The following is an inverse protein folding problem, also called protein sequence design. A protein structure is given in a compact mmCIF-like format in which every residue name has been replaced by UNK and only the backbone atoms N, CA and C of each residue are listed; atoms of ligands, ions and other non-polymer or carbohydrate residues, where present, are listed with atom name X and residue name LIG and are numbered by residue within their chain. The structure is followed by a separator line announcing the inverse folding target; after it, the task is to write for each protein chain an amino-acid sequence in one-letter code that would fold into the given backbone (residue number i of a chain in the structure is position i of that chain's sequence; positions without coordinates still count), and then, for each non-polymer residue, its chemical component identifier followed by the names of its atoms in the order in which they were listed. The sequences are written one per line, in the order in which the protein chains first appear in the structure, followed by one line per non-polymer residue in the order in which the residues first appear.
data_IF_860716976018
#
_entry.id   IF_860716976018
#
_cell.length_a   1.000
_cell.length_b   1.000
_cell.length_c   1.000
_cell.angle_alpha   90.00
_cell.angle_beta   90.00
_cell.angle_gamma   90.00
#
_symmetry.space_group_name_H-M   'P 1'
#
loop_
_entity.id
_entity.type
_entity.pdbx_description
1 polymer ?
#
# COMPACT_ATOMS: atom_id res chain seq x y z
N UNK A 1 -14.67 14.27 12.00
CA UNK A 1 -15.13 14.93 10.96
C UNK A 1 -14.96 15.25 9.28
N UNK A 2 -13.60 15.57 9.57
CA UNK A 2 -12.76 15.72 7.74
C UNK A 2 -12.69 14.14 6.99
N UNK A 3 -12.63 13.37 7.67
CA UNK A 3 -12.84 12.01 7.34
C UNK A 3 -14.16 11.77 6.70
N UNK A 4 -15.41 11.88 7.28
CA UNK A 4 -16.75 12.01 6.56
C UNK A 4 -16.84 12.41 5.13
N UNK A 5 -16.11 14.20 5.70
CA UNK A 5 -16.64 15.07 4.30
C UNK A 5 -15.49 14.47 3.06
N UNK A 6 -13.85 13.38 3.09
CA UNK A 6 -13.76 13.75 2.43
C UNK A 6 -14.57 12.14 1.97
N UNK A 7 -15.02 11.30 2.76
CA UNK A 7 -15.92 9.95 1.43
C UNK A 7 -16.80 10.55 1.05
N UNK A 8 -17.87 11.82 1.70
CA UNK A 8 -18.64 12.17 0.93
C UNK A 8 -18.21 12.73 -0.41
N UNK A 9 -17.42 13.69 0.05
CA UNK A 9 -16.41 14.43 -1.30
C UNK A 9 -16.09 13.12 -2.30
N UNK A 10 -15.56 12.19 -2.14
CA UNK A 10 -14.94 11.19 -2.95
C UNK A 10 -15.86 10.27 -3.68
N UNK A 11 -17.38 10.02 -2.89
CA UNK A 11 -18.31 9.03 -3.59
C UNK A 11 -19.21 10.26 -4.35
N UNK A 12 -19.62 11.43 -4.07
CA UNK A 12 -20.47 12.93 -4.63
C UNK A 12 -19.75 12.95 -5.94
N UNK A 13 -18.35 13.09 -5.50
CA UNK A 13 -17.56 13.41 -7.11
C UNK A 13 -16.68 12.11 -8.12
N UNK A 14 -16.35 11.42 -7.41
CA UNK A 14 -15.89 10.12 -7.97
C UNK A 14 -16.31 8.73 -8.06
N UNK A 15 -16.70 8.32 -7.41
CA UNK A 15 -17.95 7.10 -7.85
C UNK A 15 -19.28 7.43 -8.45
N UNK A 16 -19.78 8.20 -8.09
CA UNK A 16 -21.36 8.50 -8.78
C UNK A 16 -21.29 8.41 -10.45
N UNK A 17 -20.41 9.95 -10.51
CA UNK A 17 -20.68 9.76 -12.09
C UNK A 17 -19.80 8.72 -12.93
N UNK A 18 -18.31 8.13 -11.87
CA UNK A 18 -18.57 7.21 -12.68
C UNK A 18 -18.88 5.65 -12.87
N UNK A 19 -19.67 5.76 -12.04
CA UNK A 19 -21.13 4.52 -12.01
C UNK A 19 -22.29 4.83 -13.27
N UNK A 20 -22.03 6.13 -13.25
CA UNK A 20 -23.51 6.45 -14.07
C UNK A 20 -22.53 6.59 -15.85
N UNK A 21 -21.21 6.73 -16.19
CA UNK A 21 -21.05 7.00 -17.61
C UNK A 21 -20.39 5.54 -17.88
N UNK A 22 -20.07 4.33 -16.77
CA UNK A 22 -19.34 3.12 -17.51
C UNK A 22 -20.34 2.41 -17.85
N UNK A 23 -20.42 1.58 -18.57
CA UNK A 23 -21.41 0.46 -19.34
C UNK A 23 -21.14 -0.58 -19.56
N UNK A 24 -21.93 -1.38 -19.46
CA UNK A 24 -21.54 -3.11 -19.92
C UNK A 24 -21.48 -3.18 -21.74
N UNK A 25 -20.37 -3.30 -22.08
CA UNK A 25 -20.25 -3.49 -23.43
C UNK A 25 -20.58 -4.74 -24.00
N UNK A 26 -21.88 -4.98 -24.64
CA UNK A 26 -21.87 -6.39 -24.95
C UNK A 26 -21.48 -7.19 -26.33
N UNK A 27 -21.11 -8.33 -26.26
CA UNK A 27 -20.06 -8.47 -27.09
C UNK A 27 -20.77 -8.51 -28.26
N UNK A 28 -19.56 -7.99 -29.62
CA UNK A 28 -20.29 -7.60 -30.92
C UNK A 28 -19.63 -9.04 -31.46
N UNK A 29 -20.35 -9.98 -31.75
CA UNK A 29 -20.04 -11.79 -32.54
C UNK A 29 -20.17 -11.31 -33.80
N UNK A 30 -20.21 -10.39 -34.44
CA UNK A 30 -20.29 -10.29 -36.10
C UNK A 30 -19.14 -8.98 -36.50
N UNK A 31 -18.10 -8.55 -35.62
CA UNK A 31 -16.89 -7.73 -35.92
C UNK A 31 -16.08 -8.86 -35.50
N UNK A 32 -15.12 -9.28 -36.42
CA UNK A 32 -13.72 -9.79 -35.89
C UNK A 32 -12.53 -9.22 -35.76
N UNK A 33 -12.86 -8.21 -34.83
CA UNK A 33 -11.82 -7.58 -33.68
C UNK A 33 -11.47 -8.12 -32.60
N UNK A 34 -10.38 -8.68 -32.42
CA UNK A 34 -9.57 -9.22 -31.38
C UNK A 34 -10.42 -8.43 -30.03
N UNK A 35 -10.22 -7.28 -30.09
CA UNK A 35 -11.02 -6.52 -29.21
C UNK A 35 -12.44 -6.88 -28.36
N UNK A 36 -13.35 -7.47 -28.98
CA UNK A 36 -14.73 -6.99 -29.19
C UNK A 36 -15.18 -8.55 -28.38
N UNK A 37 -14.73 -9.91 -28.64
CA UNK A 37 -14.56 -10.87 -28.34
C UNK A 37 -15.33 -11.40 -26.90
N UNK A 38 -15.03 -10.50 -26.03
CA UNK A 38 -15.21 -10.35 -24.84
C UNK A 38 -16.06 -8.99 -24.03
N UNK A 39 -17.06 -9.90 -23.58
CA UNK A 39 -17.82 -8.55 -22.41
C UNK A 39 -16.68 -7.39 -21.40
N UNK A 40 -16.95 -5.89 -21.91
CA UNK A 40 -15.80 -5.27 -20.89
C UNK A 40 -16.75 -4.02 -20.56
N UNK A 41 -16.27 -4.02 -19.45
CA UNK A 41 -16.80 -2.34 -18.18
C UNK A 41 -16.09 -1.43 -19.10
N UNK A 42 -16.62 -0.71 -20.13
CA UNK A 42 -15.93 0.72 -20.58
C UNK A 42 -17.14 1.96 -20.78
N UNK A 43 -16.28 2.89 -20.81
CA UNK A 43 -17.13 4.24 -20.92
C UNK A 43 -18.28 4.11 -22.12
N UNK A 44 -19.26 4.50 -22.15
CA UNK A 44 -20.17 4.72 -23.01
C UNK A 44 -19.94 5.93 -24.31
N UNK A 45 -20.19 5.72 -24.77
CA UNK A 45 -19.47 6.43 -26.34
C UNK A 45 -20.34 7.69 -26.16
N UNK A 46 -21.69 7.91 -25.98
CA UNK A 46 -22.40 9.07 -25.89
C UNK A 46 -22.29 10.12 -24.72
N UNK A 47 -21.76 9.52 -23.49
CA UNK A 47 -20.63 10.50 -22.22
C UNK A 47 -19.24 10.84 -22.50
N UNK A 48 -18.64 10.21 -23.94
CA UNK A 48 -17.23 10.41 -23.79
C UNK A 48 -16.44 11.83 -24.01
N UNK A 49 -17.22 12.61 -24.30
CA UNK A 49 -16.67 14.20 -24.35
C UNK A 49 -16.74 15.01 -22.73
N UNK A 50 -18.37 14.39 -22.31
CA UNK A 50 -18.15 15.17 -20.98
C UNK A 50 -17.62 14.41 -20.14
N UNK A 51 -16.96 12.93 -20.36
CA UNK A 51 -15.79 12.05 -18.98
C UNK A 51 -14.72 12.71 -19.56
N UNK A 52 -14.30 12.71 -20.80
CA UNK A 52 -12.52 13.74 -21.03
C UNK A 52 -12.74 14.84 -20.17
N UNK A 53 -13.47 15.88 -20.32
CA UNK A 53 -13.81 17.25 -19.79
C UNK A 53 -13.71 16.90 -18.14
N UNK A 54 -14.29 16.24 -17.43
CA UNK A 54 -14.50 15.70 -16.34
C UNK A 54 -12.95 15.15 -15.46
N UNK A 55 -12.34 14.15 -16.76
CA UNK A 55 -11.06 13.57 -16.15
C UNK A 55 -10.12 14.66 -16.53
N UNK A 56 -9.89 15.17 -17.02
CA UNK A 56 -8.88 16.50 -17.41
C UNK A 56 -9.29 17.33 -15.62
N UNK A 57 -10.38 17.98 -15.69
CA UNK A 57 -10.64 18.74 -14.24
C UNK A 57 -10.85 17.72 -13.65
N UNK A 58 -10.63 16.74 -13.06
CA UNK A 58 -11.09 15.42 -11.96
C UNK A 58 -9.54 15.53 -11.57
N UNK A 59 -8.40 14.77 -12.84
CA UNK A 59 -6.74 14.56 -12.32
C UNK A 59 -6.66 16.10 -11.49
N UNK A 60 -6.83 17.59 -12.52
CA UNK A 60 -6.00 19.13 -11.64
C UNK A 60 -6.74 18.98 -9.88
N UNK A 61 -8.00 18.83 -9.87
CA UNK A 61 -8.50 19.19 -8.64
C UNK A 61 -8.04 18.22 -7.71
N UNK A 62 -8.06 16.54 -7.79
CA UNK A 62 -8.64 16.12 -7.01
C UNK A 62 -6.90 15.13 -6.74
N UNK A 63 -6.23 14.98 -7.81
CA UNK A 63 -4.83 14.44 -7.75
C UNK A 63 -4.12 15.55 -7.64
N UNK A 64 -3.86 16.67 -8.61
CA UNK A 64 -2.86 17.59 -8.93
C UNK A 64 -2.33 18.15 -7.79
N UNK A 65 -3.80 18.65 -7.28
CA UNK A 65 -3.78 19.69 -6.10
C UNK A 65 -3.45 19.39 -4.44
N UNK A 66 -3.93 19.04 -4.58
CA UNK A 66 -3.74 17.47 -3.22
C UNK A 66 -1.69 16.78 -2.91
N UNK A 67 -1.61 16.45 -4.44
CA UNK A 67 -0.22 15.95 -4.18
C UNK A 67 0.49 17.44 -4.25
N UNK A 68 0.59 18.63 -4.73
CA UNK A 68 1.27 19.74 -4.73
C UNK A 68 1.48 20.22 -3.54
N UNK A 69 0.14 19.84 -2.44
CA UNK A 69 0.20 20.52 -1.35
C UNK A 69 0.96 19.66 -0.40
N UNK A 70 0.99 18.40 -0.66
CA UNK A 70 1.51 17.35 0.17
C UNK A 70 3.19 17.56 -0.65
N UNK A 71 3.64 17.89 -1.74
CA UNK A 71 5.15 18.00 -1.70
C UNK A 71 5.59 19.46 -0.93
N UNK A 72 4.78 20.83 -1.11
CA UNK A 72 4.82 21.86 -0.35
C UNK A 72 5.09 21.62 1.20
N UNK A 73 4.10 21.00 1.58
CA UNK A 73 4.50 20.33 2.84
C UNK A 73 5.60 20.12 3.26
N UNK A 74 5.98 18.29 2.67
CA UNK A 74 6.56 17.71 2.84
C UNK A 74 7.77 18.70 2.83
N UNK A 75 8.47 19.57 1.50
CA UNK A 75 9.38 20.28 1.87
C UNK A 75 9.50 21.20 3.01
N UNK A 76 8.89 22.04 2.95
CA UNK A 76 8.89 22.80 4.00
C UNK A 76 8.92 22.12 5.90
N UNK A 77 8.39 21.10 5.69
CA UNK A 77 8.52 20.79 7.17
C UNK A 77 10.22 20.18 6.95
N UNK A 78 10.48 19.25 6.03
CA UNK A 78 12.21 19.42 5.64
C UNK A 78 13.03 19.75 5.77
N UNK A 79 12.60 21.73 5.29
CA UNK A 79 13.32 23.01 5.65
C UNK A 79 13.83 23.20 6.90
N UNK A 80 12.57 23.75 7.64
CA UNK A 80 12.20 23.80 8.85
C UNK A 80 12.74 22.82 9.81
N UNK A 81 12.83 21.47 9.17
CA UNK A 81 13.60 20.78 10.19
C UNK A 81 15.33 20.64 10.33
N UNK A 82 15.78 20.95 9.17
CA UNK A 82 17.19 21.31 8.91
C UNK A 82 17.64 22.76 9.61
N UNK A 83 16.75 23.67 9.65
CA UNK A 83 17.22 24.90 10.18
C UNK A 83 17.01 24.80 11.63
N UNK A 84 16.01 23.78 12.45
CA UNK A 84 16.41 23.58 14.11
C UNK A 84 17.16 22.64 14.14
N UNK A 85 17.82 22.05 13.22
CA UNK A 85 19.25 21.29 13.59
C UNK A 85 20.68 21.95 13.48
N UNK A 86 20.07 23.26 12.82
CA UNK A 86 21.64 23.74 12.84
C UNK A 86 21.30 24.99 13.53
N UNK A 87 20.39 25.33 14.02
CA UNK A 87 20.34 26.21 15.22
C UNK A 87 20.47 25.79 16.65
N UNK A 88 20.47 24.24 17.17
CA UNK A 88 20.67 23.52 17.87
C UNK A 88 21.95 23.44 17.80
N UNK A 89 22.72 22.93 16.95
CA UNK A 89 24.16 22.78 16.58
C UNK A 89 24.73 23.65 17.48
N UNK A 90 24.26 24.74 16.91
CA UNK A 90 25.44 26.22 17.30
C UNK A 90 24.61 26.25 19.05
N UNK A 91 23.54 26.41 19.37
CA UNK A 91 23.14 26.17 20.76
C UNK A 91 23.96 24.78 21.61
N UNK A 92 24.11 24.12 21.08
CA UNK A 92 24.48 22.85 22.23
C UNK A 92 26.24 22.98 22.15
N UNK A 93 26.96 23.72 20.99
CA UNK A 93 28.59 23.94 21.36
C UNK A 93 28.60 25.01 22.50
N UNK A 94 27.46 25.40 23.22
CA UNK A 94 26.98 26.79 24.31
C UNK A 94 26.81 25.91 25.36
N UNK A 95 25.87 24.74 25.68
CA UNK A 95 25.54 24.25 26.77
C UNK A 95 26.09 22.56 27.01
N UNK A 96 27.39 22.81 27.12
CA UNK A 96 28.67 21.64 27.29
C UNK A 96 27.53 21.06 28.97
N UNK A 97 26.35 20.05 29.10
CA UNK A 97 26.34 19.93 30.35
C UNK A 97 25.24 18.76 30.54
N UNK A 98 23.89 19.30 30.51
CA UNK A 98 22.57 19.23 31.36
C UNK A 98 21.81 18.16 30.49
N UNK A 99 21.63 18.31 29.41
CA UNK A 99 20.41 17.05 28.97
C UNK A 99 20.75 15.89 28.64
N UNK A 100 19.98 14.82 28.62
CA UNK A 100 20.36 13.97 28.08
C UNK A 100 20.00 13.21 27.05
N UNK A 101 21.20 13.19 26.41
CA UNK A 101 21.81 13.11 25.13
C UNK A 101 20.80 11.72 24.36
N UNK A 102 20.07 10.83 25.01
CA UNK A 102 19.23 9.91 24.55
C UNK A 102 18.07 10.42 24.28
N UNK A 103 17.30 11.32 25.38
CA UNK A 103 16.02 11.76 25.02
C UNK A 103 15.76 12.83 23.55
N UNK A 104 16.92 13.61 23.24
CA UNK A 104 16.64 14.33 22.20
C UNK A 104 16.78 13.23 21.02
N UNK A 105 17.98 12.62 20.74
CA UNK A 105 18.08 11.50 19.80
C UNK A 105 17.18 10.73 19.75
N UNK A 106 16.14 10.06 20.57
CA UNK A 106 14.99 9.15 20.58
C UNK A 106 14.12 10.16 19.61
N UNK A 107 13.61 11.12 20.11
CA UNK A 107 12.56 12.28 19.16
C UNK A 107 13.21 12.35 17.96
N UNK A 108 14.32 12.84 17.75
CA UNK A 108 14.71 12.91 16.29
C UNK A 108 14.70 11.66 15.67
N UNK A 109 14.77 10.35 15.85
CA UNK A 109 14.73 8.89 15.20
C UNK A 109 12.94 9.18 14.79
N UNK A 110 11.89 9.76 15.73
CA UNK A 110 10.73 9.37 15.52
C UNK A 110 10.34 10.24 14.63
N UNK A 111 10.50 11.74 14.34
CA UNK A 111 10.16 12.86 13.57
C UNK A 111 11.27 12.41 11.92
N UNK A 112 12.31 11.64 12.00
CA UNK A 112 13.03 11.26 10.58
C UNK A 112 12.02 10.18 10.18
N UNK A 113 11.69 9.10 11.05
CA UNK A 113 10.82 8.06 10.59
C UNK A 113 9.47 8.79 10.60
N UNK A 114 8.80 9.44 10.50
CA UNK A 114 7.27 10.05 10.52
C UNK A 114 7.87 10.35 8.44
N UNK A 115 8.36 11.60 8.43
CA UNK A 115 8.89 11.70 7.91
C UNK A 115 9.15 11.00 6.07
N UNK A 116 9.99 10.08 6.51
CA UNK A 116 10.50 8.82 5.94
C UNK A 116 9.03 8.23 5.14
N UNK A 117 8.53 7.88 6.44
CA UNK A 117 7.13 7.61 5.98
C UNK A 117 6.15 8.11 4.98
N UNK A 118 6.36 9.18 5.61
CA UNK A 118 5.15 10.54 4.46
C UNK A 118 6.05 10.37 3.03
N UNK A 119 6.92 10.09 2.87
CA UNK A 119 8.01 10.53 1.73
C UNK A 119 7.93 9.52 0.78
N UNK A 120 8.00 7.94 1.47
CA UNK A 120 7.80 6.61 0.86
C UNK A 120 5.77 6.71 0.23
N UNK A 121 5.00 6.82 1.36
CA UNK A 121 3.53 7.06 0.47
C UNK A 121 3.63 7.74 -0.65
N UNK A 122 4.06 8.89 -0.35
CA UNK A 122 3.97 10.15 -1.36
C UNK A 122 4.47 9.54 -2.74
N UNK A 123 5.67 8.84 -2.75
CA UNK A 123 6.76 8.10 -3.79
C UNK A 123 6.04 7.39 -4.31
N UNK A 124 5.13 6.49 -3.55
CA UNK A 124 4.59 5.24 -4.31
C UNK A 124 3.13 5.45 -5.01
N UNK A 125 2.25 6.50 -4.51
CA UNK A 125 1.44 7.08 -4.94
C UNK A 125 2.08 7.74 -6.29
N UNK A 126 2.96 8.35 -6.40
CA UNK A 126 3.66 9.51 -7.43
C UNK A 126 4.19 8.36 -8.73
N UNK A 127 4.52 6.70 -8.34
CA UNK A 127 5.04 6.30 -9.61
C UNK A 127 3.75 5.40 -10.09
N UNK A 128 2.64 5.30 -9.11
CA UNK A 128 1.10 4.43 -9.39
C UNK A 128 0.55 5.92 -10.36
N UNK A 129 0.57 6.50 -9.77
CA UNK A 129 -0.49 7.57 -10.61
C UNK A 129 -0.27 8.88 -11.07
N UNK A 130 0.95 8.98 -11.34
CA UNK A 130 1.85 10.05 -12.83
C UNK A 130 1.33 8.74 -13.91
N UNK A 131 1.75 7.61 -14.61
CA UNK A 131 1.36 7.03 -15.37
C UNK A 131 0.16 7.28 -15.81
N UNK A 132 -0.42 6.42 -14.87
CA UNK A 132 -1.89 6.24 -15.15
C UNK A 132 -2.89 7.70 -15.60
N UNK A 133 -2.49 8.76 -14.93
CA UNK A 133 -3.02 9.70 -15.62
C UNK A 133 -2.59 10.45 -16.79
N UNK A 134 -1.02 10.41 -17.17
CA UNK A 134 -0.33 10.49 -18.34
C UNK A 134 -0.88 9.96 -19.33
N UNK A 135 -1.38 8.48 -19.31
CA UNK A 135 -1.13 7.66 -20.57
C UNK A 135 -3.48 7.31 -20.47
N UNK A 136 -3.90 8.06 -19.34
CA UNK A 136 -5.56 8.85 -19.64
C UNK A 136 -5.23 9.19 -20.41
N UNK A 137 -4.83 10.44 -20.07
CA UNK A 137 -5.07 11.88 -21.13
C UNK A 137 -4.60 11.42 -22.38
N UNK A 138 -3.24 10.49 -22.41
CA UNK A 138 -2.88 10.22 -24.14
C UNK A 138 -3.68 9.71 -24.86
N UNK A 139 -4.80 8.32 -23.89
CA UNK A 139 -5.29 7.43 -24.76
C UNK A 139 -7.05 8.15 -24.99
N UNK A 140 -7.01 9.30 -24.33
CA UNK A 140 -8.51 10.55 -24.68
C UNK A 140 -8.21 11.32 -25.70
N UNK A 141 -6.94 11.47 -25.76
CA UNK A 141 -6.89 12.81 -26.76
C UNK A 141 -6.17 12.40 -28.41
N UNK A 142 -5.33 10.74 -28.14
CA UNK A 142 -4.53 10.70 -29.42
C UNK A 142 -5.63 9.49 -29.78
N UNK A 143 -5.91 9.79 -31.31
CA UNK A 143 -6.23 8.39 -32.02
C UNK A 143 -5.21 7.21 -32.48
N UNK A 144 -5.39 5.92 -32.37
CA UNK A 144 -4.21 5.54 -32.61
C UNK A 144 -5.09 5.06 -34.25
N UNK A 145 -4.09 5.67 -35.07
CA UNK A 145 -4.02 5.29 -36.38
C UNK A 145 -3.54 4.62 -36.89
N UNK A 146 -2.02 3.87 -37.04
CA UNK A 146 -1.12 3.41 -37.38
C UNK A 146 -1.01 2.20 -36.57
N UNK A 147 -0.34 0.40 -36.87
CA UNK A 147 -0.29 -0.71 -36.19
C UNK A 147 0.85 -0.30 -35.26
N UNK A 148 1.85 0.36 -35.48
CA UNK A 148 2.55 0.74 -33.89
C UNK A 148 2.40 1.50 -33.59
N UNK A 149 1.09 2.70 -33.19
CA UNK A 149 0.60 3.42 -32.25
C UNK A 149 -0.17 2.11 -31.36
N UNK A 150 -1.06 1.37 -31.98
CA UNK A 150 -1.48 0.44 -31.08
C UNK A 150 -0.54 -0.57 -30.46
N UNK A 151 0.81 -1.09 -30.85
CA UNK A 151 1.35 -1.64 -29.73
C UNK A 151 2.06 -0.85 -29.02
N UNK A 152 2.20 0.71 -29.10
CA UNK A 152 2.63 1.38 -27.86
C UNK A 152 1.31 1.71 -26.88
N UNK A 153 0.45 2.05 -27.82
CA UNK A 153 -0.70 1.74 -26.64
C UNK A 153 -0.93 1.19 -25.75
N UNK A 154 -0.94 -0.58 -26.55
CA UNK A 154 -1.22 -1.38 -25.47
C UNK A 154 0.14 -1.55 -24.20
N UNK A 155 1.63 -1.56 -24.70
CA UNK A 155 2.28 -1.94 -23.68
C UNK A 155 2.16 -0.72 -22.67
N UNK A 156 1.93 0.74 -22.74
CA UNK A 156 2.10 2.21 -21.99
C UNK A 156 0.68 1.72 -20.95
N UNK A 157 -0.34 1.25 -21.34
CA UNK A 157 -1.24 0.65 -21.02
C UNK A 157 -1.40 0.00 -19.59
N UNK A 158 -0.52 -1.11 -20.28
CA UNK A 158 -0.03 -2.65 -19.51
C UNK A 158 0.79 -1.96 -18.12
N UNK A 159 2.04 -1.07 -18.87
CA UNK A 159 2.55 -0.55 -17.50
C UNK A 159 2.18 0.21 -16.73
N UNK A 160 1.24 1.45 -17.47
CA UNK A 160 0.55 2.33 -16.53
C UNK A 160 -0.38 1.38 -15.24
N UNK A 161 -0.92 0.34 -15.50
CA UNK A 161 -1.80 -0.31 -15.26
C UNK A 161 -1.24 -1.52 -14.11
N UNK A 162 0.27 -2.06 -14.24
CA UNK A 162 0.81 -2.61 -13.32
C UNK A 162 1.46 -1.75 -11.97
N UNK A 163 1.97 -0.10 -12.00
CA UNK A 163 2.54 0.76 -11.78
C UNK A 163 1.41 0.87 -10.52
N UNK A 164 0.39 1.15 -11.14
CA UNK A 164 -0.72 2.21 -10.52
C UNK A 164 -1.17 0.31 -9.51
N UNK A 165 -1.27 -0.55 -9.43
CA UNK A 165 -1.82 -1.76 -8.88
C UNK A 165 -0.60 -2.16 -7.87
N UNK A 166 0.46 -1.71 -8.13
CA UNK A 166 1.78 -2.11 -7.06
C UNK A 166 1.21 -0.96 -6.21
N UNK A 167 1.58 0.02 -6.53
CA UNK A 167 1.56 1.40 -5.95
C UNK A 167 0.56 1.17 -4.78
N UNK A 168 -0.86 0.64 -4.64
CA UNK A 168 -1.97 0.03 -3.84
C UNK A 168 -1.36 -0.59 -2.86
N UNK A 169 -0.59 -2.23 -3.64
CA UNK A 169 0.40 -2.92 -2.87
C UNK A 169 1.23 -2.57 -1.76
N UNK A 170 1.74 -1.33 -2.12
CA UNK A 170 3.09 -0.81 -1.43
C UNK A 170 2.55 -0.23 -0.08
N UNK A 171 1.14 0.22 -0.18
CA UNK A 171 0.68 0.83 1.21
C UNK A 171 0.88 -0.07 2.47
N UNK A 172 0.54 -1.30 2.55
CA UNK A 172 0.43 -2.66 3.80
C UNK A 172 2.24 -2.39 4.24
N UNK A 173 3.21 -2.51 3.31
CA UNK A 173 4.61 -2.29 3.38
C UNK A 173 4.59 -1.41 3.98
N UNK A 174 4.77 0.04 3.69
CA UNK A 174 4.85 1.51 4.21
C UNK A 174 4.64 1.27 5.39
N UNK A 175 3.40 1.11 5.98
CA UNK A 175 3.35 0.71 7.36
C UNK A 175 3.79 0.24 8.49
N UNK A 176 4.41 -1.15 7.92
CA UNK A 176 5.24 -2.20 8.44
C UNK A 176 6.86 -1.44 8.37
N UNK A 177 6.89 -1.08 7.23
CA UNK A 177 8.57 -0.26 7.69
C UNK A 177 8.53 0.78 8.48
N UNK A 178 7.50 1.35 8.55
CA UNK A 178 7.30 3.41 9.37
C UNK A 178 7.57 3.08 10.88
N UNK A 179 6.55 2.05 11.07
CA UNK A 179 6.32 1.96 12.87
C UNK A 179 7.26 0.48 13.25
N UNK A 180 8.26 0.93 14.10
CA UNK A 180 8.87 -0.07 14.70
C UNK A 180 8.09 -0.57 15.94
N UNK A 181 6.61 0.07 16.46
CA UNK A 181 5.91 -0.15 17.24
C UNK A 181 4.89 -2.29 15.96
N UNK A 182 4.75 -1.00 15.15
CA UNK A 182 4.17 -2.22 14.44
C UNK A 182 4.88 -3.45 14.19
N UNK A 183 6.61 -3.71 13.62
CA UNK A 183 7.15 -4.29 13.42
C UNK A 183 7.48 -5.20 14.44
N UNK A 184 7.35 -4.63 15.61
CA UNK A 184 7.06 -5.75 17.27
C UNK A 184 5.94 -6.43 17.41
N UNK A 185 5.08 -6.21 16.96
CA UNK A 185 3.65 -6.89 17.09
C UNK A 185 3.59 -7.67 16.05
N UNK A 186 3.79 -7.35 14.44
CA UNK A 186 4.37 -8.73 13.24
C UNK A 186 4.87 -9.73 13.93
N UNK A 187 5.87 -9.49 14.38
CA UNK A 187 7.25 -10.28 14.84
C UNK A 187 6.57 -11.09 16.47
N UNK A 188 5.87 -10.41 17.10
CA UNK A 188 4.90 -11.14 18.28
C UNK A 188 4.26 -12.02 17.77
N UNK A 189 3.54 -11.51 17.08
CA UNK A 189 2.27 -12.46 16.09
C UNK A 189 3.29 -13.63 15.31
N UNK A 190 3.57 -13.41 14.46
CA UNK A 190 4.63 -14.38 13.68
C UNK A 190 4.99 -15.15 14.83
N UNK A 191 5.99 -14.96 15.48
CA UNK A 191 6.43 -15.42 16.68
C UNK A 191 5.60 -16.50 17.22
N UNK A 192 4.44 -16.37 17.51
CA UNK A 192 3.18 -16.70 18.39
C UNK A 192 2.84 -18.20 17.27
N UNK A 193 2.44 -17.15 15.94
CA UNK A 193 2.07 -18.24 14.82
C UNK A 193 3.07 -19.91 14.61
N UNK A 194 4.17 -19.60 14.76
CA UNK A 194 5.32 -20.07 14.23
C UNK A 194 5.88 -21.24 15.63
N UNK A 195 5.53 -20.62 17.15
CA UNK A 195 5.74 -21.34 18.05
C UNK A 195 4.37 -22.03 18.34
N UNK A 196 3.06 -22.12 17.97
CA UNK A 196 2.26 -22.35 17.99
C UNK A 196 2.48 -24.48 17.42
N UNK A 197 3.26 -24.42 16.15
CA UNK A 197 3.58 -25.72 15.78
C UNK A 197 5.08 -26.68 16.52
N UNK A 198 5.75 -25.56 17.09
CA UNK A 198 6.80 -26.50 18.28
C UNK A 198 5.98 -26.71 19.30
N UNK A 199 5.32 -26.30 20.02
CA UNK A 199 4.47 -27.17 20.93
C UNK A 199 3.89 -28.37 20.99
N UNK A 200 3.13 -28.61 19.74
CA UNK A 200 2.40 -29.78 18.93
C UNK A 200 3.26 -30.74 18.90
N UNK A 201 4.16 -30.84 18.64
CA UNK A 201 5.72 -31.74 18.33
C UNK A 201 5.88 -32.39 19.79
N UNK A 202 6.18 -31.49 21.00
CA UNK A 202 6.60 -32.12 21.52
C UNK A 202 5.58 -32.75 22.75
N UNK A 203 4.70 -32.36 22.28
CA UNK A 203 3.25 -32.84 23.17
C UNK A 203 3.04 -34.29 22.72
N UNK A 204 3.17 -34.84 21.74
CA UNK A 204 2.80 -36.15 21.25
C UNK A 204 4.00 -36.89 21.48
N UNK A 205 5.38 -36.45 21.16
CA UNK A 205 6.46 -37.36 21.74
C UNK A 205 6.82 -37.59 23.13
N UNK A 206 6.22 -36.66 24.16
CA UNK A 206 5.96 -36.67 25.50
C UNK A 206 4.79 -37.61 25.90
N UNK A 207 3.61 -38.11 25.30
CA UNK A 207 2.89 -38.96 25.01
C UNK A 207 3.11 -40.25 24.89
N UNK A 208 4.08 -40.68 24.04
CA UNK A 208 4.05 -41.74 23.47
C UNK A 208 5.38 -42.62 24.36
N UNK A 209 6.39 -41.07 24.89
CA UNK A 209 7.83 -42.04 25.51
C UNK A 209 6.71 -41.98 27.10
N UNK A 210 5.41 -41.72 27.79
CA UNK A 210 4.91 -42.49 28.88
C UNK A 210 4.01 -43.40 28.32
N UNK A 211 3.55 -43.31 27.47
CA UNK A 211 2.74 -45.01 26.71
C UNK A 211 4.07 -45.96 27.08
N UNK A 212 5.01 -46.20 26.09
CA UNK A 212 5.92 -47.02 26.01
C UNK A 212 6.57 -47.69 27.45
N UNK A 213 6.87 -46.62 28.50
CA UNK A 213 7.36 -46.73 29.46
C UNK A 213 6.51 -47.42 30.72
N UNK A 214 4.95 -47.02 30.50
CA UNK A 214 4.17 -47.75 31.10
C UNK A 214 3.27 -49.44 30.74
N UNK A 215 3.94 -49.98 29.46
CA UNK A 215 3.98 -50.85 29.07
C UNK A 215 4.56 -51.93 28.98
N UNK A 216 6.49 -51.26 29.65
CA UNK A 216 7.37 -51.83 29.89
C UNK A 216 7.81 -52.29 30.95
N UNK A 217 6.44 -51.78 32.11
CA UNK A 217 6.89 -51.98 33.59
C UNK A 217 5.93 -53.00 34.29
N UNK A 218 5.20 -54.29 33.61
CA UNK A 218 4.85 -54.91 33.94
C UNK A 218 5.48 -56.71 33.76
N UNK A 219 6.81 -56.99 34.31
CA UNK A 219 6.87 -58.59 34.86
C UNK A 219 6.34 -59.17 36.13
N UNK A 220 5.77 -60.29 35.12
CA UNK A 220 5.36 -61.38 36.20
C UNK A 220 5.76 -60.93 37.83
N UNK A 221 5.12 -60.75 38.70
CA UNK A 221 4.80 -62.12 39.67
C UNK A 221 3.62 -62.64 40.12
N UNK A 222 3.36 -63.35 39.77
CA UNK A 222 2.62 -64.53 40.13
C UNK A 222 3.56 -65.30 41.45
N UNK A 223 2.89 -64.79 42.53
CA UNK A 223 3.06 -66.04 43.36
C UNK A 223 2.84 -65.45 45.02
N UNK A 224 2.24 -66.33 45.76
CA UNK A 224 2.43 -66.70 47.07
C UNK A 224 1.02 -65.76 48.25
N UNK A 225 -0.40 -65.87 48.51
CA UNK A 225 -0.49 -65.60 49.98
C UNK A 225 -1.71 -66.08 50.52
N UNK A 226 -2.09 -67.09 50.81
CA UNK A 226 -3.45 -67.64 51.67
C UNK A 226 -4.36 -67.77 51.25
#
# INVERSE_FOLDING_TARGET
MCILCIWILSVGCGFVPFSIWMSARKMNRFVLSQETGWPSCTISLYWFQQFKAYAVFGYAVFFYVPFALILVFSISVAVVMQLRRRQRSIGYATSIGVYPRGAEALRQRKEKQAIVQLMLIVGSFLIGYIPHTAYHIYATTTKAITHHDEVVHWWFGMSEYMLLRLSECLNPIFYNLASSSMRKETKSVLSRACRCRKSRDRDESSKQVKVFALTSSTPDQAKSAA
#
